data_IF_154132376882
#
_entry.id   IF_154132376882
#
_cell.length_a   1.000
_cell.length_b   1.000
_cell.length_c   1.000
_cell.angle_alpha   90.00
_cell.angle_beta   90.00
_cell.angle_gamma   90.00
#
_symmetry.space_group_name_H-M   'P 1'
#
loop_
_entity.id
_entity.type
_entity.pdbx_description
1 polymer ?
#
# COMPACT_ATOMS: atom_id res chain seq x y z
N UNK A 1 -12.70 -41.69 30.73
CA UNK A 1 -11.64 -41.24 30.06
C UNK A 1 -11.35 -40.83 29.02
N UNK A 2 -10.86 -39.50 29.54
CA UNK A 2 -11.77 -38.31 28.21
C UNK A 2 -9.69 -38.08 27.46
N UNK A 3 -9.76 -38.46 25.82
CA UNK A 3 -8.39 -37.47 25.73
C UNK A 3 -8.91 -36.55 25.13
N UNK A 4 -8.62 -35.83 25.45
CA UNK A 4 -8.88 -33.89 24.74
C UNK A 4 -7.38 -34.06 24.02
N UNK A 5 -7.84 -34.16 22.50
CA UNK A 5 -7.50 -33.68 21.64
C UNK A 5 -7.56 -32.27 21.58
N UNK A 6 -6.50 -31.52 21.57
CA UNK A 6 -5.99 -29.99 21.59
C UNK A 6 -5.65 -29.99 20.09
N UNK A 7 -6.40 -29.90 19.20
CA UNK A 7 -6.33 -29.49 17.84
C UNK A 7 -5.50 -28.31 18.13
N UNK A 8 -3.99 -28.14 18.32
CA UNK A 8 -3.45 -26.74 18.03
C UNK A 8 -3.60 -25.93 16.97
N UNK A 9 -4.65 -24.95 16.93
CA UNK A 9 -4.90 -24.15 15.75
C UNK A 9 -4.22 -22.92 16.31
N UNK A 10 -2.85 -23.01 15.44
CA UNK A 10 -1.93 -21.89 16.03
C UNK A 10 -2.54 -20.66 15.17
N UNK A 11 -2.86 -20.05 16.20
CA UNK A 11 -3.26 -18.51 15.52
C UNK A 11 -2.87 -17.96 14.87
N UNK A 12 -3.01 -16.82 13.95
CA UNK A 12 -2.19 -16.09 13.13
C UNK A 12 -1.06 -15.41 14.09
N UNK A 13 -2.31 -14.94 15.36
CA UNK A 13 -1.40 -14.37 16.26
C UNK A 13 -0.05 -14.77 17.13
N UNK A 14 0.39 -16.36 16.36
CA UNK A 14 1.71 -16.86 16.70
C UNK A 14 2.78 -16.67 15.79
N UNK A 15 2.31 -16.33 15.07
CA UNK A 15 2.85 -16.08 13.39
C UNK A 15 4.10 -15.33 14.21
N UNK A 16 5.83 -15.44 13.97
CA UNK A 16 6.65 -14.43 14.00
C UNK A 16 6.50 -12.86 13.09
N UNK A 17 7.09 -12.19 13.30
CA UNK A 17 6.71 -10.84 12.19
C UNK A 17 7.36 -11.32 10.84
N UNK A 18 9.02 -11.57 10.40
CA UNK A 18 8.97 -12.23 9.52
C UNK A 18 8.14 -13.47 8.68
N UNK A 19 7.60 -14.31 9.45
CA UNK A 19 6.48 -15.42 8.89
C UNK A 19 5.25 -14.56 8.32
N UNK A 20 4.75 -13.56 9.20
CA UNK A 20 3.67 -12.93 8.67
C UNK A 20 4.10 -11.67 7.62
N UNK A 21 5.12 -11.41 7.29
CA UNK A 21 6.18 -10.20 6.29
C UNK A 21 6.02 -11.20 4.85
N UNK A 22 6.32 -12.61 4.69
CA UNK A 22 6.17 -13.29 3.68
C UNK A 22 4.93 -14.02 3.33
N UNK A 23 3.90 -14.14 4.40
CA UNK A 23 2.52 -14.19 4.28
C UNK A 23 2.16 -12.72 3.58
N UNK A 24 2.15 -11.99 3.98
CA UNK A 24 1.79 -10.31 3.20
C UNK A 24 2.17 -9.88 1.64
N UNK A 25 3.17 -10.60 1.46
CA UNK A 25 4.04 -10.83 0.15
C UNK A 25 3.16 -10.75 -1.16
N UNK A 26 2.19 -11.91 -1.02
CA UNK A 26 0.92 -12.50 -1.51
C UNK A 26 -0.07 -12.11 -1.44
N UNK A 27 -0.42 -10.50 -1.05
CA UNK A 27 -1.57 -9.97 -1.34
C UNK A 27 -1.19 -8.34 -1.34
N UNK A 28 -2.16 -7.24 -1.93
CA UNK A 28 -1.96 -6.12 -2.33
C UNK A 28 -2.27 -5.45 -0.85
N UNK A 29 -1.09 -3.96 -0.58
CA UNK A 29 -0.97 -3.52 0.32
C UNK A 29 -2.57 -3.00 1.43
N UNK A 30 -3.72 -2.84 0.43
CA UNK A 30 -4.93 -2.33 1.08
C UNK A 30 -5.43 -3.62 1.63
N UNK A 31 -5.66 -5.03 1.02
CA UNK A 31 -6.16 -6.28 0.91
C UNK A 31 -5.25 -6.18 2.64
N UNK A 32 -4.26 -6.67 2.64
CA UNK A 32 -3.14 -6.74 3.82
C UNK A 32 -3.78 -5.46 5.04
N UNK A 33 -3.77 -3.80 4.63
CA UNK A 33 -4.44 -3.29 5.53
C UNK A 33 -5.72 -3.40 6.07
N UNK A 34 -7.09 -3.40 5.25
CA UNK A 34 -7.79 -3.81 5.48
C UNK A 34 -8.33 -4.88 6.32
N UNK A 35 -8.00 -6.36 6.20
CA UNK A 35 -8.17 -7.18 6.45
C UNK A 35 -7.53 -7.50 7.85
N UNK A 36 -6.18 -7.02 8.13
CA UNK A 36 -5.44 -7.31 9.44
C UNK A 36 -5.31 -5.89 10.45
N UNK A 37 -5.52 -5.10 10.07
CA UNK A 37 -5.28 -3.67 10.39
C UNK A 37 -6.37 -3.52 11.88
N UNK A 38 -7.74 -4.09 11.44
CA UNK A 38 -8.70 -4.32 13.00
C UNK A 38 -8.86 -5.11 13.22
N UNK A 39 -7.85 -6.70 13.48
CA UNK A 39 -7.98 -7.24 13.92
C UNK A 39 -7.43 -7.20 15.29
N UNK A 40 -6.33 -6.71 15.59
CA UNK A 40 -5.78 -6.37 17.08
C UNK A 40 -4.68 -5.22 16.66
N UNK A 41 -4.40 -4.83 18.12
CA UNK A 41 -3.43 -4.04 17.86
C UNK A 41 -1.99 -4.38 17.50
N UNK A 42 -1.56 -5.26 17.73
CA UNK A 42 -0.51 -6.51 17.38
C UNK A 42 -0.35 -6.20 15.50
N UNK A 43 -1.14 -6.33 14.59
CA UNK A 43 -1.57 -6.71 13.42
C UNK A 43 -1.04 -5.04 13.03
N UNK A 44 -1.78 -4.28 13.44
CA UNK A 44 -1.95 -2.80 13.10
C UNK A 44 -0.33 -2.08 13.47
N UNK A 45 0.29 -2.27 14.65
CA UNK A 45 1.72 -2.33 14.40
C UNK A 45 2.47 -2.50 13.63
N UNK A 46 2.29 -4.01 12.99
CA UNK A 46 2.94 -4.76 12.09
C UNK A 46 2.97 -3.90 11.03
N UNK A 47 1.65 -3.65 10.64
CA UNK A 47 1.92 -3.29 9.19
C UNK A 47 2.35 -1.65 9.16
N UNK A 48 2.14 -1.31 10.08
CA UNK A 48 2.81 0.64 10.10
C UNK A 48 3.74 0.64 10.11
N UNK A 49 4.41 -0.37 10.54
CA UNK A 49 6.17 -0.55 10.74
C UNK A 49 6.78 -1.56 9.79
N UNK A 50 5.90 -1.70 8.69
CA UNK A 50 6.47 -2.17 7.64
C UNK A 50 8.00 -1.80 6.82
N UNK A 51 8.82 -1.86 6.64
CA UNK A 51 9.73 -0.58 5.97
C UNK A 51 9.94 -0.63 4.69
N UNK A 52 9.20 -1.91 3.59
CA UNK A 52 9.25 -2.20 2.73
C UNK A 52 8.16 -3.12 1.86
N UNK A 53 6.99 -2.33 2.39
CA UNK A 53 6.24 -2.94 1.49
C UNK A 53 6.37 -2.01 -0.02
N UNK A 54 6.58 -2.51 -1.02
CA UNK A 54 6.35 -1.86 -2.19
C UNK A 54 5.08 -2.05 -2.67
N UNK A 55 4.44 -0.35 -2.47
CA UNK A 55 3.15 -0.10 -2.83
C UNK A 55 2.70 -0.35 -4.50
N UNK A 56 3.04 -1.26 -4.80
CA UNK A 56 2.68 -1.60 -6.25
C UNK A 56 1.55 -0.98 -6.89
N UNK A 57 1.42 0.17 -7.00
CA UNK A 57 -0.28 1.02 -7.31
C UNK A 57 -0.61 0.65 -8.52
N UNK A 58 -0.72 -0.55 -9.15
CA UNK A 58 -0.94 -1.08 -10.57
C UNK A 58 -2.56 -0.37 -10.06
N UNK A 59 -2.96 0.94 -10.13
CA UNK A 59 -4.23 0.98 -10.55
C UNK A 59 -5.26 0.56 -11.74
N UNK A 60 -4.75 0.08 -12.25
CA UNK A 60 -5.13 -0.79 -13.65
C UNK A 60 -6.33 -2.06 -13.24
N UNK A 61 -7.52 -1.51 -13.35
CA UNK A 61 -8.80 -2.25 -13.21
C UNK A 61 -9.18 -2.04 -11.06
N UNK A 62 -8.57 -0.95 -10.66
CA UNK A 62 -8.94 -0.45 -9.43
C UNK A 62 -10.32 0.03 -9.35
N UNK A 63 -11.01 0.06 -8.19
CA UNK A 63 -12.22 0.93 -8.12
C UNK A 63 -11.95 1.81 -7.44
N UNK A 64 -12.78 3.21 -7.70
CA UNK A 64 -12.38 4.52 -7.25
C UNK A 64 -12.75 4.52 -5.85
N UNK A 65 -13.01 3.90 -4.63
CA UNK A 65 -12.80 3.82 -3.00
C UNK A 65 -11.42 3.11 -2.51
N UNK A 66 -10.56 1.97 -3.62
CA UNK A 66 -9.48 1.62 -3.59
C UNK A 66 -8.76 2.67 -3.96
N UNK A 67 -9.32 3.38 -4.92
CA UNK A 67 -7.95 4.24 -5.16
C UNK A 67 -7.87 5.84 -4.16
N UNK A 68 -9.23 6.29 -3.99
CA UNK A 68 -9.32 6.95 -2.82
C UNK A 68 -8.85 6.87 -1.47
N UNK A 69 -8.55 5.22 -1.01
CA UNK A 69 -8.18 4.76 0.10
C UNK A 69 -6.30 5.38 -0.04
N UNK A 70 -5.94 4.76 -0.94
CA UNK A 70 -4.32 4.80 -1.40
C UNK A 70 -3.81 6.41 -1.60
N UNK A 71 -4.76 7.10 -2.21
CA UNK A 71 -4.59 8.70 -1.99
C UNK A 71 -4.23 9.37 -0.26
N UNK A 72 -5.18 8.74 0.49
CA UNK A 72 -5.73 9.31 1.56
C UNK A 72 -3.74 8.71 2.92
N UNK A 73 -3.90 7.73 2.41
CA UNK A 73 -3.42 6.68 2.76
C UNK A 73 -1.39 7.21 2.89
N UNK A 74 -1.29 7.61 1.48
CA UNK A 74 -0.18 8.10 0.60
C UNK A 74 0.29 9.57 1.26
N UNK A 75 -1.19 10.38 1.45
CA UNK A 75 -0.96 11.26 2.04
C UNK A 75 -0.11 11.70 3.64
N UNK A 76 -0.42 10.96 4.02
CA UNK A 76 0.15 10.31 5.64
C UNK A 76 1.46 10.79 5.76
N UNK A 77 2.09 11.65 6.55
CA UNK A 77 3.60 12.41 6.69
C UNK A 77 4.72 11.15 7.34
N UNK A 78 4.21 10.13 7.44
CA UNK A 78 5.32 8.82 8.36
C UNK A 78 5.26 8.06 6.91
N UNK A 79 3.73 7.75 5.99
CA UNK A 79 3.63 6.94 4.70
C UNK A 79 4.30 7.23 3.81
N UNK A 80 4.77 8.68 3.44
CA UNK A 80 5.12 9.34 2.22
C UNK A 80 6.49 8.80 2.06
N UNK A 81 7.30 9.14 3.61
CA UNK A 81 8.02 9.27 3.67
C UNK A 81 8.79 7.70 3.69
N UNK A 82 8.19 6.47 3.75
CA UNK A 82 8.24 5.01 3.22
C UNK A 82 8.45 4.49 1.79
N UNK A 83 7.69 5.33 1.23
CA UNK A 83 7.18 4.86 -0.51
C UNK A 83 8.64 4.91 -1.48
N UNK A 84 9.06 3.77 -1.71
CA UNK A 84 10.10 4.07 -2.82
C UNK A 84 9.79 3.31 -3.90
N UNK A 85 8.60 3.03 -4.33
CA UNK A 85 8.39 2.73 -5.48
C UNK A 85 6.83 2.75 -5.76
N UNK A 86 6.33 3.66 -6.93
CA UNK A 86 5.46 3.80 -7.27
C UNK A 86 4.78 3.57 -8.95
N UNK A 87 3.57 2.72 -8.92
CA UNK A 87 3.25 2.55 -9.71
C UNK A 87 1.28 3.38 -10.52
N UNK A 88 1.61 4.06 -11.09
CA UNK A 88 0.29 5.28 -11.48
C UNK A 88 0.08 5.16 -13.17
N UNK A 89 -1.57 4.30 -13.26
CA UNK A 89 -2.42 5.03 -14.54
C UNK A 89 -3.22 5.58 -14.30
N UNK A 90 -3.43 6.26 -15.99
CA UNK A 90 -4.61 7.00 -16.09
C UNK A 90 -5.99 6.72 -16.09
N UNK A 91 -6.49 5.18 -15.98
CA UNK A 91 -7.61 4.69 -15.73
C UNK A 91 -8.40 5.20 -14.25
N UNK A 92 -7.52 5.35 -14.02
CA UNK A 92 -7.74 5.66 -12.49
C UNK A 92 -7.27 6.88 -11.44
N UNK A 93 -6.63 7.93 -12.11
CA UNK A 93 -6.35 9.00 -12.21
C UNK A 93 -7.66 10.02 -11.37
N UNK A 94 -7.29 9.79 -10.37
CA UNK A 94 -8.10 11.00 -9.42
C UNK A 94 -7.55 12.43 -9.93
N UNK A 95 -8.49 12.94 -10.30
CA UNK A 95 -8.14 14.57 -10.44
C UNK A 95 -7.63 13.98 -12.18
N UNK A 96 -6.87 13.72 -12.91
CA UNK A 96 -6.26 13.25 -14.25
C UNK A 96 -4.94 13.72 -13.66
N UNK A 97 -4.57 12.94 -12.72
CA UNK A 97 -2.99 12.66 -12.19
C UNK A 97 -2.67 14.40 -11.34
N UNK A 98 -3.75 15.05 -11.11
CA UNK A 98 -3.16 16.18 -10.68
C UNK A 98 -3.07 16.00 -9.18
N UNK A 99 -3.26 15.35 -8.49
CA UNK A 99 -2.80 14.63 -7.31
C UNK A 99 -1.96 14.09 -7.18
N UNK A 100 -1.08 13.25 -8.30
CA UNK A 100 0.37 13.09 -8.52
C UNK A 100 1.26 14.37 -8.31
N UNK A 101 1.00 15.40 -9.35
CA UNK A 101 1.40 16.28 -9.30
C UNK A 101 1.91 17.35 -8.41
N UNK A 102 0.84 17.21 -7.29
CA UNK A 102 0.89 18.43 -5.84
C UNK A 102 1.67 17.12 -4.98
N UNK A 103 2.11 16.20 -5.19
CA UNK A 103 2.51 15.14 -3.90
C UNK A 103 3.20 14.51 -4.16
N UNK A 104 3.87 13.91 -5.54
CA UNK A 104 5.41 13.37 -6.17
C UNK A 104 6.21 13.71 -5.10
N UNK A 105 6.45 15.49 -4.82
CA UNK A 105 7.70 16.10 -4.56
C UNK A 105 7.94 15.90 -3.02
N UNK A 106 6.80 15.51 -2.87
CA UNK A 106 6.94 15.17 -1.26
C UNK A 106 7.05 14.01 -0.87
N UNK A 107 7.63 12.49 -1.91
CA UNK A 107 7.95 11.22 -1.68
C UNK A 107 9.31 11.30 -2.00
N UNK A 108 9.85 11.46 -0.36
CA UNK A 108 11.64 11.95 -0.46
C UNK A 108 12.29 10.66 -0.91
N UNK A 109 11.76 9.41 -0.62
CA UNK A 109 12.86 7.92 -0.57
C UNK A 109 12.42 7.55 -2.18
N UNK A 110 10.88 8.14 -3.54
CA UNK A 110 10.65 7.15 -4.16
C UNK A 110 12.33 6.84 -4.93
N UNK A 111 12.45 5.91 -5.78
CA UNK A 111 12.91 5.70 -6.52
C UNK A 111 12.81 4.76 -7.65
N UNK A 112 11.53 4.47 -7.73
CA UNK A 112 11.04 4.11 -8.78
C UNK A 112 9.36 4.75 -9.06
N UNK A 113 9.06 5.37 -10.11
CA UNK A 113 7.98 6.02 -10.18
C UNK A 113 7.32 5.40 -12.15
N UNK A 114 6.55 4.43 -12.12
CA UNK A 114 6.15 3.95 -13.61
C UNK A 114 4.75 4.43 -13.64
N UNK A 115 4.75 5.01 -14.95
CA UNK A 115 3.81 5.97 -15.72
C UNK A 115 3.24 5.17 -16.85
N UNK A 116 1.99 4.49 -16.46
CA UNK A 116 0.83 4.05 -17.76
C UNK A 116 -0.09 4.42 -18.02
N UNK A 117 -0.29 4.89 -19.37
CA UNK A 117 -1.38 5.16 -20.12
C UNK A 117 -1.22 6.87 -19.54
N UNK A 118 -0.87 7.56 -19.19
CA UNK A 118 -0.74 8.57 -18.40
C UNK A 118 -0.79 9.77 -19.81
N UNK A 119 -1.86 10.59 -19.27
CA UNK A 119 -2.20 11.70 -20.78
C UNK A 119 -1.00 12.28 -20.77
N UNK A 120 -0.81 12.97 -21.87
CA UNK A 120 0.69 13.43 -22.29
C UNK A 120 0.47 14.82 -20.97
N UNK A 121 -0.89 15.87 -20.73
CA UNK A 121 -0.86 17.03 -19.91
C UNK A 121 -0.66 16.55 -18.79
N UNK A 122 -1.06 15.30 -17.90
CA UNK A 122 -0.80 15.23 -17.11
C UNK A 122 0.67 14.69 -16.92
N UNK A 123 1.49 13.67 -17.62
CA UNK A 123 2.85 13.82 -17.78
C UNK A 123 3.79 15.15 -17.36
N UNK A 124 3.44 16.26 -18.12
CA UNK A 124 3.68 17.68 -18.44
C UNK A 124 3.72 17.78 -16.71
N UNK A 125 2.47 18.02 -16.24
CA UNK A 125 1.94 18.45 -14.79
C UNK A 125 3.33 18.00 -13.55
N UNK A 126 3.37 16.39 -14.29
CA UNK A 126 4.12 15.42 -13.00
C UNK A 126 5.37 15.94 -13.47
N UNK A 127 6.34 15.89 -14.34
CA UNK A 127 7.71 16.00 -14.66
C UNK A 127 7.81 17.45 -14.19
N UNK A 128 6.72 18.56 -13.93
CA UNK A 128 7.22 19.89 -13.77
C UNK A 128 7.11 20.18 -12.28
N UNK A 129 6.66 18.97 -11.47
CA UNK A 129 6.94 19.00 -10.08
C UNK A 129 7.86 17.95 -9.22
N UNK A 130 8.85 17.41 -10.06
CA UNK A 130 9.99 16.79 -10.03
C UNK A 130 11.17 17.79 -9.23
#
# INVERSE_FOLDING_TARGET
MMILRQTMATTLEHLSVELLYEIFLYFQFHEVFNIFSNLNSRFAAIINSMPSMPVYLGFNGMNIAVTEFYYRYLSQPNICNQLISLCVSNASAIDNDLWLAEHVSKFINLRHLSLIDIKRSSFELILNSL
#
